data_IF_833644098916
#
_entry.id   IF_833644098916
#
_cell.length_a   1.000
_cell.length_b   1.000
_cell.length_c   1.000
_cell.angle_alpha   90.00
_cell.angle_beta   90.00
_cell.angle_gamma   90.00
#
_symmetry.space_group_name_H-M   'P 1'
#
loop_
_entity.id
_entity.type
_entity.pdbx_description
1 polymer ?
2 non-polymer ?
3 non-polymer ?
4 non-polymer ?
5 water ?
#
# COMPACT_ATOMS: atom_id res chain seq x y z
N UNK A 1 21.77 25.12 -12.21
CA UNK A 1 21.98 23.92 -11.38
C UNK A 1 20.89 23.74 -10.32
N UNK A 2 20.32 22.55 -10.25
CA UNK A 2 19.39 22.13 -9.16
C UNK A 2 20.07 20.95 -8.45
N UNK A 3 20.29 21.06 -7.15
CA UNK A 3 20.95 20.02 -6.34
C UNK A 3 19.88 19.32 -5.52
N UNK A 4 19.94 17.99 -5.46
CA UNK A 4 18.91 17.18 -4.79
C UNK A 4 19.61 16.35 -3.72
N UNK A 5 18.95 16.17 -2.58
CA UNK A 5 19.43 15.30 -1.47
C UNK A 5 18.34 14.26 -1.19
N UNK A 6 18.57 13.00 -1.60
CA UNK A 6 17.54 11.93 -1.47
C UNK A 6 17.73 11.25 -0.12
N UNK A 7 16.70 10.53 0.34
CA UNK A 7 16.65 9.86 1.66
C UNK A 7 17.70 8.74 1.73
N UNK A 8 18.64 8.85 2.66
CA UNK A 8 19.60 7.76 3.01
C UNK A 8 18.82 6.61 3.69
N UNK A 9 19.16 5.38 3.34
CA UNK A 9 18.58 4.15 3.93
C UNK A 9 17.14 3.91 3.51
N UNK A 10 16.71 4.35 2.32
CA UNK A 10 15.36 4.04 1.79
C UNK A 10 15.30 2.52 1.65
N UNK A 11 14.29 1.91 2.26
CA UNK A 11 13.87 0.50 2.00
C UNK A 11 12.66 0.58 1.06
N UNK A 12 12.87 0.24 -0.22
CA UNK A 12 11.86 0.46 -1.29
C UNK A 12 10.68 -0.50 -1.07
N UNK A 13 10.92 -1.65 -0.43
CA UNK A 13 9.89 -2.68 -0.14
C UNK A 13 8.76 -2.08 0.71
N UNK A 14 9.09 -1.16 1.60
CA UNK A 14 8.11 -0.63 2.60
C UNK A 14 7.33 0.57 2.02
N UNK A 15 7.48 0.90 0.73
CA UNK A 15 6.61 1.92 0.06
C UNK A 15 5.47 1.29 -0.75
N UNK A 16 5.30 -0.02 -0.77
CA UNK A 16 4.33 -0.71 -1.64
C UNK A 16 2.91 -0.28 -1.26
N UNK A 17 2.06 -0.11 -2.28
CA UNK A 17 0.62 0.11 -2.08
C UNK A 17 0.08 1.38 -2.70
N UNK A 18 -1.16 1.71 -2.33
CA UNK A 18 -1.92 2.89 -2.80
C UNK A 18 -1.33 4.18 -2.24
N UNK A 19 -1.18 5.17 -3.11
CA UNK A 19 -0.83 6.57 -2.76
C UNK A 19 -1.78 7.54 -3.46
N UNK A 20 -1.88 8.74 -2.91
CA UNK A 20 -2.62 9.89 -3.47
C UNK A 20 -1.64 11.06 -3.58
N UNK A 21 -1.66 11.70 -4.75
CA UNK A 21 -0.96 12.98 -5.02
C UNK A 21 -1.66 14.09 -4.23
N UNK A 22 -1.13 14.48 -3.08
CA UNK A 22 -1.70 15.56 -2.22
C UNK A 22 -1.23 16.92 -2.73
N UNK A 23 0.02 17.04 -3.18
CA UNK A 23 0.60 18.32 -3.63
C UNK A 23 1.61 18.08 -4.77
N UNK A 24 1.87 19.10 -5.59
CA UNK A 24 2.84 19.06 -6.70
C UNK A 24 3.54 20.40 -6.81
N UNK A 25 4.77 20.38 -7.31
CA UNK A 25 5.58 21.60 -7.51
C UNK A 25 6.48 21.34 -8.69
N UNK A 26 6.71 22.32 -9.54
CA UNK A 26 7.56 22.17 -10.74
C UNK A 26 8.41 23.43 -10.88
N UNK A 27 9.62 23.24 -11.41
CA UNK A 27 10.63 24.30 -11.68
C UNK A 27 10.08 25.24 -12.77
N UNK A 28 9.31 24.69 -13.69
CA UNK A 28 8.73 25.41 -14.84
C UNK A 28 7.22 25.31 -14.73
N UNK A 29 6.53 26.47 -14.78
CA UNK A 29 5.05 26.57 -14.64
C UNK A 29 4.36 25.63 -15.63
N UNK A 30 4.84 25.60 -16.89
CA UNK A 30 4.23 24.93 -18.07
C UNK A 30 4.17 23.42 -17.85
N UNK A 31 5.07 22.86 -17.04
CA UNK A 31 5.09 21.43 -16.65
C UNK A 31 3.78 21.03 -15.97
N UNK A 32 3.15 21.93 -15.18
CA UNK A 32 1.93 21.59 -14.38
C UNK A 32 0.77 22.52 -14.74
N UNK A 33 1.02 23.57 -15.52
CA UNK A 33 0.14 24.76 -15.56
C UNK A 33 -1.31 24.28 -15.68
N UNK A 34 -1.69 23.71 -16.82
CA UNK A 34 -3.06 23.26 -17.14
C UNK A 34 -3.31 21.80 -16.74
N UNK A 35 -4.58 21.38 -16.88
CA UNK A 35 -5.11 20.00 -16.66
C UNK A 35 -4.42 19.04 -17.65
N UNK A 36 -4.04 19.55 -18.82
CA UNK A 36 -3.41 18.79 -19.91
C UNK A 36 -1.88 18.79 -19.78
N UNK A 37 -1.30 19.48 -18.77
CA UNK A 37 0.15 19.77 -18.77
C UNK A 37 0.92 18.46 -18.74
N UNK A 38 2.14 18.38 -19.32
CA UNK A 38 2.82 17.12 -19.54
C UNK A 38 3.26 16.36 -18.27
N UNK A 39 3.42 17.05 -17.13
CA UNK A 39 3.88 16.43 -15.86
C UNK A 39 2.80 16.54 -14.78
N UNK A 40 1.59 16.96 -15.16
CA UNK A 40 0.39 16.87 -14.29
C UNK A 40 -0.04 15.40 -14.25
N UNK A 41 0.51 14.65 -13.30
CA UNK A 41 0.29 13.17 -13.15
C UNK A 41 -0.08 12.86 -11.70
N UNK A 42 -0.95 11.86 -11.52
CA UNK A 42 -1.63 11.49 -10.26
C UNK A 42 -1.28 10.04 -9.94
N UNK A 43 -0.48 9.85 -8.90
CA UNK A 43 0.04 8.52 -8.45
C UNK A 43 -1.12 7.69 -7.87
N UNK A 44 -1.31 6.46 -8.34
CA UNK A 44 -2.34 5.52 -7.83
C UNK A 44 -1.71 4.47 -6.91
N UNK A 45 -0.55 3.95 -7.33
CA UNK A 45 0.11 2.83 -6.62
C UNK A 45 1.62 2.88 -6.86
N UNK A 46 2.39 2.47 -5.85
CA UNK A 46 3.84 2.14 -5.98
C UNK A 46 3.97 0.64 -5.74
N UNK A 47 4.58 -0.08 -6.70
CA UNK A 47 4.79 -1.55 -6.64
C UNK A 47 6.28 -1.84 -6.79
N UNK A 48 7.04 -1.88 -5.68
CA UNK A 48 8.42 -2.36 -5.73
C UNK A 48 8.44 -3.81 -6.19
N UNK A 49 9.47 -4.19 -6.95
CA UNK A 49 9.76 -5.59 -7.35
C UNK A 49 10.74 -6.19 -6.34
N UNK A 50 10.82 -7.54 -6.26
CA UNK A 50 11.71 -8.21 -5.32
C UNK A 50 13.17 -7.77 -5.47
N UNK A 51 13.61 -7.55 -6.71
CA UNK A 51 15.01 -7.18 -7.02
C UNK A 51 15.23 -5.68 -6.83
N UNK A 52 14.17 -4.93 -6.49
CA UNK A 52 14.24 -3.57 -5.96
C UNK A 52 14.06 -2.51 -7.02
N UNK A 53 13.43 -2.86 -8.15
CA UNK A 53 12.94 -1.87 -9.14
C UNK A 53 11.63 -1.35 -8.57
N UNK A 54 10.99 -0.41 -9.24
CA UNK A 54 9.74 0.22 -8.76
C UNK A 54 8.82 0.47 -9.95
N UNK A 55 7.64 -0.18 -9.96
CA UNK A 55 6.49 0.15 -10.83
C UNK A 55 5.69 1.31 -10.22
N UNK A 56 5.42 2.33 -11.02
CA UNK A 56 4.63 3.54 -10.66
C UNK A 56 3.35 3.50 -11.51
N UNK A 57 2.19 3.23 -10.91
CA UNK A 57 0.86 3.37 -11.57
C UNK A 57 0.42 4.82 -11.41
N UNK A 58 0.27 5.56 -12.50
CA UNK A 58 -0.28 6.93 -12.37
C UNK A 58 -1.44 7.12 -13.33
N UNK A 59 -2.19 8.21 -13.14
CA UNK A 59 -3.23 8.72 -14.06
C UNK A 59 -2.81 10.11 -14.57
N UNK A 60 -3.21 10.41 -15.80
CA UNK A 60 -2.80 11.57 -16.63
C UNK A 60 -3.97 11.88 -17.57
N UNK A 61 -4.28 13.17 -17.79
CA UNK A 61 -5.34 13.64 -18.73
C UNK A 61 -4.71 13.99 -20.07
N UNK A 62 -4.99 13.20 -21.12
CA UNK A 62 -4.45 13.38 -22.50
C UNK A 62 -5.61 13.43 -23.50
N UNK A 63 -6.15 12.27 -23.88
CA UNK A 63 -7.03 12.11 -25.08
C UNK A 63 -8.48 12.37 -24.67
N UNK A 64 -8.81 13.60 -24.26
CA UNK A 64 -10.11 13.97 -23.70
C UNK A 64 -10.40 13.31 -22.35
N UNK A 65 -9.53 12.39 -21.90
CA UNK A 65 -9.85 11.40 -20.83
C UNK A 65 -8.73 11.33 -19.78
N UNK A 66 -9.06 10.76 -18.62
CA UNK A 66 -8.17 10.56 -17.45
C UNK A 66 -7.56 9.16 -17.51
N UNK A 67 -6.42 9.01 -18.19
CA UNK A 67 -5.85 7.74 -18.68
C UNK A 67 -4.78 7.16 -17.74
N UNK A 68 -4.61 5.83 -17.78
CA UNK A 68 -3.63 5.10 -16.93
C UNK A 68 -2.28 5.03 -17.64
N UNK A 69 -1.19 5.28 -16.90
CA UNK A 69 0.21 5.01 -17.33
C UNK A 69 0.94 4.19 -16.25
N UNK A 70 1.71 3.19 -16.71
CA UNK A 70 2.67 2.39 -15.92
C UNK A 70 4.07 2.88 -16.27
N UNK A 71 4.86 3.26 -15.25
CA UNK A 71 6.29 3.60 -15.44
C UNK A 71 7.12 2.53 -14.72
N UNK A 72 8.07 1.94 -15.42
CA UNK A 72 9.07 1.04 -14.81
C UNK A 72 10.27 1.90 -14.42
N UNK A 73 10.59 1.92 -13.13
CA UNK A 73 11.75 2.64 -12.58
C UNK A 73 12.78 1.60 -12.16
N UNK A 74 13.91 1.56 -12.88
CA UNK A 74 15.02 0.62 -12.66
C UNK A 74 15.91 1.18 -11.55
N UNK A 75 16.32 0.33 -10.61
CA UNK A 75 17.16 0.74 -9.45
C UNK A 75 18.52 1.21 -9.97
N UNK A 76 19.21 2.00 -9.15
CA UNK A 76 20.64 2.38 -9.35
C UNK A 76 21.38 2.02 -8.05
N UNK A 77 22.68 2.32 -7.98
CA UNK A 77 23.54 2.02 -6.81
C UNK A 77 23.11 2.89 -5.62
N UNK A 78 22.30 3.94 -5.87
CA UNK A 78 21.69 4.81 -4.82
C UNK A 78 20.22 4.40 -4.67
N UNK A 79 19.83 3.77 -3.52
CA UNK A 79 18.49 3.24 -3.33
C UNK A 79 17.36 4.25 -3.60
N UNK A 80 17.60 5.54 -3.42
CA UNK A 80 16.55 6.57 -3.57
C UNK A 80 16.57 7.21 -4.97
N UNK A 81 17.47 6.79 -5.88
CA UNK A 81 17.53 7.29 -7.29
C UNK A 81 17.25 6.14 -8.25
N UNK A 82 16.25 6.29 -9.11
CA UNK A 82 15.84 5.30 -10.11
C UNK A 82 15.88 5.91 -11.50
N UNK A 83 16.10 5.07 -12.50
CA UNK A 83 16.18 5.49 -13.91
C UNK A 83 14.83 5.17 -14.55
N UNK A 84 14.27 6.12 -15.28
CA UNK A 84 13.02 5.89 -16.04
C UNK A 84 13.21 6.36 -17.48
N UNK A 85 12.23 6.07 -18.34
CA UNK A 85 12.16 6.64 -19.72
C UNK A 85 10.68 6.89 -20.05
N UNK A 86 10.09 7.91 -19.41
CA UNK A 86 8.66 8.24 -19.57
C UNK A 86 8.48 9.73 -19.27
N UNK A 87 7.47 10.36 -19.86
CA UNK A 87 7.13 11.79 -19.62
C UNK A 87 8.32 12.68 -19.97
N UNK A 88 9.24 12.21 -20.82
CA UNK A 88 10.49 12.91 -21.22
C UNK A 88 11.44 13.07 -20.02
N UNK A 89 11.24 12.25 -18.98
CA UNK A 89 12.05 12.26 -17.74
C UNK A 89 13.00 11.05 -17.79
N UNK A 90 14.12 11.09 -17.06
CA UNK A 90 15.03 9.92 -16.95
C UNK A 90 15.45 9.65 -15.49
N UNK A 91 14.97 10.42 -14.52
CA UNK A 91 15.28 10.16 -13.09
C UNK A 91 14.03 10.30 -12.21
N UNK A 92 13.89 9.36 -11.28
CA UNK A 92 13.01 9.48 -10.10
C UNK A 92 13.91 9.58 -8.88
N UNK A 93 13.65 10.56 -8.01
CA UNK A 93 14.40 10.84 -6.76
C UNK A 93 13.42 10.73 -5.58
N UNK A 94 13.65 9.83 -4.63
CA UNK A 94 12.81 9.75 -3.39
C UNK A 94 13.46 10.62 -2.30
N UNK A 95 12.89 11.79 -2.00
CA UNK A 95 13.47 12.76 -1.03
C UNK A 95 13.31 12.25 0.40
N UNK A 96 12.16 11.67 0.73
CA UNK A 96 11.80 11.34 2.14
C UNK A 96 10.49 10.55 2.16
N UNK A 97 10.34 9.72 3.19
CA UNK A 97 9.11 8.97 3.55
C UNK A 97 9.23 8.47 4.99
N UNK A 98 8.09 8.32 5.66
CA UNK A 98 7.95 7.56 6.94
C UNK A 98 7.25 6.23 6.63
N UNK A 99 7.14 5.87 5.34
CA UNK A 99 6.60 4.57 4.87
C UNK A 99 5.10 4.46 5.17
N UNK A 100 4.64 4.79 6.36
CA UNK A 100 3.24 4.47 6.75
C UNK A 100 2.27 5.63 6.42
N UNK A 101 2.74 6.85 6.16
CA UNK A 101 1.83 8.02 5.91
C UNK A 101 2.14 8.77 4.60
N UNK A 102 3.38 9.24 4.43
CA UNK A 102 3.77 10.19 3.35
C UNK A 102 5.05 9.75 2.64
N UNK A 103 5.19 10.16 1.38
CA UNK A 103 6.39 9.98 0.54
C UNK A 103 6.53 11.19 -0.40
N UNK A 104 7.73 11.73 -0.45
CA UNK A 104 8.07 12.88 -1.30
C UNK A 104 8.98 12.34 -2.37
N UNK A 105 8.73 12.74 -3.60
CA UNK A 105 9.59 12.30 -4.71
C UNK A 105 9.56 13.33 -5.81
N UNK A 106 10.59 13.30 -6.63
CA UNK A 106 10.74 14.18 -7.81
C UNK A 106 11.03 13.31 -9.03
N UNK A 107 10.62 13.79 -10.19
CA UNK A 107 11.08 13.31 -11.50
C UNK A 107 11.83 14.46 -12.13
N UNK A 108 12.82 14.18 -12.96
CA UNK A 108 13.48 15.21 -13.78
C UNK A 108 14.12 14.56 -15.01
N UNK A 109 14.51 15.42 -15.95
CA UNK A 109 15.46 15.05 -17.03
C UNK A 109 16.81 15.62 -16.63
N UNK A 110 17.76 14.74 -16.28
CA UNK A 110 19.10 15.12 -15.80
C UNK A 110 19.79 16.03 -16.83
N UNK A 111 19.46 15.92 -18.12
CA UNK A 111 20.02 16.79 -19.19
C UNK A 111 19.56 18.24 -19.04
N UNK A 112 18.43 18.51 -18.37
CA UNK A 112 17.96 19.90 -18.09
C UNK A 112 16.89 19.94 -16.99
N UNK A 113 17.35 19.90 -15.72
CA UNK A 113 16.46 19.97 -14.56
C UNK A 113 15.57 21.23 -14.47
N UNK A 114 16.08 22.41 -14.83
CA UNK A 114 15.30 23.68 -14.70
C UNK A 114 14.06 23.66 -15.61
N UNK A 115 14.09 22.94 -16.73
CA UNK A 115 12.88 22.84 -17.60
C UNK A 115 12.16 21.50 -17.35
N UNK A 116 12.42 20.83 -16.23
CA UNK A 116 12.10 19.38 -16.09
C UNK A 116 11.60 18.92 -14.70
N UNK A 117 11.96 19.63 -13.63
CA UNK A 117 11.86 19.08 -12.25
C UNK A 117 10.43 19.21 -11.77
N UNK A 118 9.83 18.08 -11.39
CA UNK A 118 8.47 18.04 -10.81
C UNK A 118 8.54 17.13 -9.59
N UNK A 119 8.05 17.62 -8.45
CA UNK A 119 8.07 16.91 -7.16
C UNK A 119 6.66 16.79 -6.62
N UNK A 120 6.37 15.72 -5.89
CA UNK A 120 5.04 15.48 -5.33
C UNK A 120 5.16 15.09 -3.86
N UNK A 121 4.11 15.44 -3.14
CA UNK A 121 3.78 14.95 -1.78
C UNK A 121 2.70 13.88 -1.92
N UNK A 122 3.05 12.63 -1.62
CA UNK A 122 2.08 11.51 -1.68
C UNK A 122 1.66 11.18 -0.25
N UNK A 123 0.42 10.73 -0.10
CA UNK A 123 -0.15 10.19 1.17
C UNK A 123 -0.86 8.88 0.83
N UNK A 124 -0.90 7.97 1.80
CA UNK A 124 -1.47 6.62 1.67
C UNK A 124 -3.00 6.68 1.70
N UNK A 125 -3.56 7.63 2.45
CA UNK A 125 -5.03 7.81 2.65
C UNK A 125 -5.51 9.14 2.07
N UNK A 126 -6.75 9.23 1.53
CA UNK A 126 -7.22 10.43 0.83
C UNK A 126 -7.68 11.51 1.83
N UNK A 127 -6.74 12.00 2.64
CA UNK A 127 -6.99 13.08 3.63
C UNK A 127 -5.81 14.04 3.55
N UNK A 128 -6.08 15.33 3.73
CA UNK A 128 -5.04 16.37 3.88
C UNK A 128 -4.27 16.04 5.16
N UNK A 129 -2.96 15.91 5.01
CA UNK A 129 -1.99 15.59 6.07
C UNK A 129 -1.06 16.80 6.18
N UNK A 130 -1.30 17.69 7.15
CA UNK A 130 -0.55 18.97 7.30
C UNK A 130 0.92 18.64 7.62
N UNK A 131 1.19 17.54 8.30
CA UNK A 131 2.59 17.11 8.56
C UNK A 131 3.27 16.88 7.22
N UNK A 132 2.65 16.09 6.37
CA UNK A 132 3.18 15.73 5.03
C UNK A 132 3.49 17.02 4.25
N UNK A 133 2.56 17.99 4.23
CA UNK A 133 2.72 19.24 3.46
C UNK A 133 3.88 20.07 3.98
N UNK A 134 4.05 20.12 5.29
CA UNK A 134 5.20 20.85 5.87
C UNK A 134 6.50 20.15 5.49
N UNK A 135 6.53 18.83 5.44
CA UNK A 135 7.78 18.09 5.06
C UNK A 135 8.10 18.44 3.61
N UNK A 136 7.07 18.44 2.76
CA UNK A 136 7.15 18.80 1.32
C UNK A 136 7.67 20.23 1.17
N UNK A 137 7.11 21.20 1.91
CA UNK A 137 7.61 22.60 1.89
C UNK A 137 9.10 22.67 2.26
N UNK A 138 9.51 21.96 3.30
CA UNK A 138 10.90 22.02 3.81
C UNK A 138 11.83 21.38 2.77
N UNK A 139 11.42 20.24 2.20
CA UNK A 139 12.16 19.53 1.13
C UNK A 139 12.27 20.42 -0.12
N UNK A 140 11.33 21.33 -0.34
CA UNK A 140 11.32 22.21 -1.53
C UNK A 140 12.07 23.52 -1.30
N UNK A 141 12.50 23.82 -0.08
CA UNK A 141 13.07 25.14 0.26
C UNK A 141 14.25 25.48 -0.66
N UNK A 142 15.16 24.52 -0.92
CA UNK A 142 16.35 24.76 -1.78
C UNK A 142 16.10 24.28 -3.21
N UNK A 143 14.83 24.17 -3.66
CA UNK A 143 14.52 23.90 -5.09
C UNK A 143 13.86 25.13 -5.70
N UNK A 144 14.12 25.43 -7.00
CA UNK A 144 13.62 26.65 -7.64
C UNK A 144 12.28 26.41 -8.32
N UNK A 145 11.27 26.14 -7.49
CA UNK A 145 9.88 25.87 -7.93
C UNK A 145 9.22 27.20 -8.31
N UNK A 146 8.44 27.19 -9.39
CA UNK A 146 7.72 28.38 -9.90
C UNK A 146 6.21 28.11 -9.96
N UNK A 147 5.77 26.87 -9.72
CA UNK A 147 4.33 26.50 -9.57
C UNK A 147 4.23 25.46 -8.45
N UNK A 148 3.27 25.67 -7.57
CA UNK A 148 2.93 24.78 -6.42
C UNK A 148 1.41 24.69 -6.31
N UNK A 149 0.92 23.47 -6.19
CA UNK A 149 -0.51 23.10 -6.16
C UNK A 149 -0.68 22.21 -4.93
N UNK A 150 -1.71 22.45 -4.12
CA UNK A 150 -2.13 21.53 -3.03
C UNK A 150 -3.62 21.24 -3.20
N UNK A 151 -4.01 19.96 -3.05
CA UNK A 151 -5.39 19.44 -3.29
C UNK A 151 -6.14 19.22 -1.97
N UNK A 152 -7.45 19.48 -1.99
CA UNK A 152 -8.40 19.17 -0.88
C UNK A 152 -8.82 17.71 -0.98
N UNK A 153 -9.47 17.14 0.07
CA UNK A 153 -9.80 15.70 0.08
C UNK A 153 -10.72 15.30 -1.08
N UNK A 154 -11.58 16.22 -1.50
CA UNK A 154 -12.53 16.05 -2.63
C UNK A 154 -11.71 15.81 -3.91
N UNK A 155 -10.71 16.65 -4.15
CA UNK A 155 -9.77 16.50 -5.30
C UNK A 155 -8.96 15.23 -5.12
N UNK A 156 -8.61 14.86 -3.89
CA UNK A 156 -7.83 13.63 -3.63
C UNK A 156 -8.55 12.38 -4.15
N UNK A 157 -9.86 12.26 -3.90
CA UNK A 157 -10.62 11.00 -4.13
C UNK A 157 -11.11 10.93 -5.58
N UNK A 158 -10.63 11.82 -6.47
CA UNK A 158 -11.21 12.03 -7.83
C UNK A 158 -10.33 11.47 -8.95
N UNK A 159 -10.94 11.32 -10.14
CA UNK A 159 -10.30 11.00 -11.45
C UNK A 159 -9.54 12.22 -11.99
N UNK A 160 -8.21 12.18 -11.97
CA UNK A 160 -7.32 13.30 -12.39
C UNK A 160 -7.67 14.56 -11.59
N UNK A 161 -8.01 14.38 -10.31
CA UNK A 161 -8.40 15.45 -9.34
C UNK A 161 -9.44 16.41 -9.96
N UNK A 162 -10.60 15.85 -10.36
CA UNK A 162 -11.84 16.50 -10.93
C UNK A 162 -11.57 16.97 -12.36
N UNK B 2 -14.07 -16.92 23.22
CA UNK B 2 -13.07 -17.95 22.81
C UNK B 2 -11.88 -17.26 22.15
N UNK B 3 -12.13 -16.54 21.05
CA UNK B 3 -11.07 -15.99 20.15
C UNK B 3 -11.10 -14.46 20.22
N UNK B 4 -10.77 -13.88 21.36
CA UNK B 4 -10.63 -12.42 21.55
C UNK B 4 -9.33 -12.16 22.31
N UNK B 5 -8.21 -11.97 21.61
CA UNK B 5 -6.91 -11.60 22.22
C UNK B 5 -6.40 -10.38 21.45
N UNK B 6 -7.24 -9.35 21.30
CA UNK B 6 -7.03 -8.29 20.29
C UNK B 6 -6.09 -7.23 20.87
N UNK B 7 -5.18 -6.69 20.04
CA UNK B 7 -4.17 -5.68 20.45
C UNK B 7 -4.91 -4.38 20.79
N UNK B 8 -4.76 -3.94 22.04
CA UNK B 8 -5.40 -2.72 22.58
C UNK B 8 -4.67 -1.52 21.96
N UNK B 9 -5.42 -0.48 21.59
CA UNK B 9 -4.89 0.76 21.00
C UNK B 9 -4.42 0.53 19.57
N UNK B 10 -5.25 -0.17 18.80
CA UNK B 10 -5.02 -0.28 17.34
C UNK B 10 -5.28 1.09 16.74
N UNK B 11 -4.29 1.67 16.06
CA UNK B 11 -4.46 2.87 15.21
C UNK B 11 -4.52 2.41 13.75
N UNK B 12 -5.72 2.39 13.19
CA UNK B 12 -6.02 1.68 11.91
C UNK B 12 -5.34 2.42 10.75
N UNK B 13 -5.12 3.73 10.90
CA UNK B 13 -4.45 4.58 9.86
C UNK B 13 -3.05 4.03 9.55
N UNK B 14 -2.37 3.47 10.55
CA UNK B 14 -0.95 3.06 10.44
C UNK B 14 -0.81 1.66 9.84
N UNK B 15 -1.89 0.99 9.43
CA UNK B 15 -1.80 -0.32 8.71
C UNK B 15 -2.01 -0.13 7.20
N UNK B 16 -2.18 1.09 6.70
CA UNK B 16 -2.44 1.32 5.25
C UNK B 16 -1.26 0.77 4.44
N UNK B 17 -1.54 0.01 3.39
CA UNK B 17 -0.49 -0.38 2.44
C UNK B 17 -0.63 -1.83 2.00
N UNK B 18 0.39 -2.29 1.29
CA UNK B 18 0.50 -3.68 0.77
C UNK B 18 0.85 -4.60 1.93
N UNK B 19 0.20 -5.75 1.97
CA UNK B 19 0.57 -6.88 2.88
C UNK B 19 0.65 -8.18 2.08
N UNK B 20 1.35 -9.15 2.63
CA UNK B 20 1.43 -10.54 2.10
C UNK B 20 0.94 -11.51 3.17
N UNK B 21 0.11 -12.46 2.74
CA UNK B 21 -0.35 -13.60 3.57
C UNK B 21 0.82 -14.57 3.72
N UNK B 22 1.56 -14.51 4.83
CA UNK B 22 2.72 -15.41 5.08
C UNK B 22 2.25 -16.76 5.61
N UNK B 23 1.24 -16.79 6.47
CA UNK B 23 0.67 -18.05 7.01
C UNK B 23 -0.84 -17.91 7.20
N UNK B 24 -1.55 -19.04 7.19
CA UNK B 24 -3.00 -19.12 7.48
C UNK B 24 -3.25 -20.35 8.36
N UNK B 25 -4.27 -20.30 9.18
CA UNK B 25 -4.72 -21.44 10.01
C UNK B 25 -6.23 -21.35 10.10
N UNK B 26 -6.92 -22.49 10.17
CA UNK B 26 -8.40 -22.53 10.20
C UNK B 26 -8.84 -23.63 11.14
N UNK B 27 -9.95 -23.39 11.84
CA UNK B 27 -10.57 -24.32 12.81
C UNK B 27 -11.09 -25.58 12.08
N UNK B 28 -11.44 -25.45 10.81
CA UNK B 28 -12.05 -26.54 9.99
C UNK B 28 -11.23 -26.71 8.73
N UNK B 29 -10.82 -27.95 8.39
CA UNK B 29 -9.88 -28.23 7.27
C UNK B 29 -10.45 -27.66 5.97
N UNK B 30 -11.77 -27.82 5.75
CA UNK B 30 -12.47 -27.46 4.47
C UNK B 30 -12.37 -25.96 4.19
N UNK B 31 -12.24 -25.15 5.22
CA UNK B 31 -12.07 -23.68 5.11
C UNK B 31 -10.82 -23.33 4.28
N UNK B 32 -9.74 -24.13 4.36
CA UNK B 32 -8.46 -23.82 3.63
C UNK B 32 -8.04 -24.97 2.72
N UNK B 33 -8.71 -26.13 2.82
CA UNK B 33 -8.19 -27.41 2.29
C UNK B 33 -7.56 -27.18 0.91
N UNK B 34 -8.37 -26.92 -0.12
CA UNK B 34 -7.93 -26.77 -1.53
C UNK B 34 -7.66 -25.29 -1.86
N UNK B 35 -7.16 -25.03 -3.07
CA UNK B 35 -6.89 -23.69 -3.65
C UNK B 35 -8.21 -22.93 -3.79
N UNK B 36 -9.29 -23.66 -4.03
CA UNK B 36 -10.67 -23.15 -4.19
C UNK B 36 -11.42 -23.11 -2.85
N UNK B 37 -10.80 -23.47 -1.73
CA UNK B 37 -11.50 -23.45 -0.41
C UNK B 37 -11.93 -22.01 -0.10
N UNK B 38 -13.06 -21.79 0.63
CA UNK B 38 -13.69 -20.48 0.70
C UNK B 38 -12.87 -19.41 1.43
N UNK B 39 -12.01 -19.81 2.37
CA UNK B 39 -11.30 -18.85 3.26
C UNK B 39 -9.80 -18.89 2.90
N UNK B 40 -9.46 -19.62 1.83
CA UNK B 40 -8.16 -19.55 1.15
C UNK B 40 -8.11 -18.23 0.38
N UNK B 41 -7.87 -17.12 1.06
CA UNK B 41 -7.79 -15.77 0.45
C UNK B 41 -6.47 -15.13 0.88
N UNK B 42 -5.87 -14.39 -0.04
CA UNK B 42 -4.53 -13.78 0.07
C UNK B 42 -4.68 -12.25 0.08
N UNK B 43 -4.40 -11.64 1.22
CA UNK B 43 -4.47 -10.17 1.47
C UNK B 43 -3.42 -9.49 0.59
N UNK B 44 -3.84 -8.51 -0.22
CA UNK B 44 -2.93 -7.73 -1.09
C UNK B 44 -2.77 -6.32 -0.49
N UNK B 45 -3.81 -5.72 0.07
CA UNK B 45 -3.76 -4.31 0.54
C UNK B 45 -4.77 -4.07 1.66
N UNK B 46 -4.37 -3.29 2.67
CA UNK B 46 -5.30 -2.70 3.67
C UNK B 46 -5.41 -1.18 3.39
N UNK B 47 -6.64 -0.72 3.17
CA UNK B 47 -6.98 0.68 2.85
C UNK B 47 -7.92 1.22 3.93
N UNK B 48 -7.39 1.78 5.05
CA UNK B 48 -8.23 2.40 6.05
C UNK B 48 -8.93 3.61 5.42
N UNK B 49 -10.16 3.90 5.85
CA UNK B 49 -10.93 5.07 5.36
C UNK B 49 -10.75 6.20 6.36
N UNK B 50 -10.94 7.46 5.94
CA UNK B 50 -10.77 8.61 6.83
C UNK B 50 -11.61 8.48 8.12
N UNK B 51 -12.82 7.96 7.96
CA UNK B 51 -13.84 7.83 9.03
C UNK B 51 -13.53 6.60 9.89
N UNK B 52 -12.51 5.81 9.51
CA UNK B 52 -11.87 4.80 10.37
C UNK B 52 -12.44 3.41 10.16
N UNK B 53 -13.06 3.15 9.01
CA UNK B 53 -13.40 1.78 8.56
C UNK B 53 -12.12 1.23 7.92
N UNK B 54 -12.21 0.05 7.29
CA UNK B 54 -11.04 -0.66 6.73
C UNK B 54 -11.51 -1.43 5.50
N UNK B 55 -10.94 -1.11 4.35
CA UNK B 55 -11.12 -1.89 3.11
C UNK B 55 -9.97 -2.89 3.03
N UNK B 56 -10.31 -4.15 2.77
CA UNK B 56 -9.36 -5.29 2.66
C UNK B 56 -9.40 -5.80 1.20
N UNK B 57 -8.35 -5.55 0.41
CA UNK B 57 -8.18 -6.14 -0.95
C UNK B 57 -7.57 -7.53 -0.79
N UNK B 58 -8.28 -8.56 -1.23
CA UNK B 58 -7.88 -10.00 -1.25
C UNK B 58 -7.62 -10.42 -2.71
N UNK B 59 -6.87 -11.50 -2.90
CA UNK B 59 -6.83 -12.34 -4.12
C UNK B 59 -7.30 -13.75 -3.75
N UNK B 60 -7.96 -14.42 -4.70
CA UNK B 60 -8.71 -15.68 -4.50
C UNK B 60 -8.65 -16.52 -5.78
N UNK B 61 -8.88 -17.83 -5.66
CA UNK B 61 -9.09 -18.78 -6.79
C UNK B 61 -10.58 -18.97 -7.03
N UNK B 62 -11.04 -18.72 -8.26
CA UNK B 62 -12.46 -18.93 -8.68
C UNK B 62 -12.51 -19.96 -9.82
N UNK B 63 -11.66 -19.82 -10.84
CA UNK B 63 -11.71 -20.64 -12.07
C UNK B 63 -10.35 -20.57 -12.78
N UNK B 64 -9.32 -21.21 -12.20
CA UNK B 64 -8.02 -21.40 -12.85
C UNK B 64 -7.23 -20.10 -13.03
N UNK B 65 -7.54 -19.07 -12.25
CA UNK B 65 -6.82 -17.77 -12.28
C UNK B 65 -7.18 -16.93 -11.04
N UNK B 66 -6.33 -15.94 -10.75
CA UNK B 66 -6.21 -15.19 -9.48
C UNK B 66 -7.05 -13.90 -9.57
N UNK B 67 -8.20 -13.85 -8.88
CA UNK B 67 -9.21 -12.75 -8.95
C UNK B 67 -9.15 -11.84 -7.71
N UNK B 68 -9.53 -10.56 -7.93
CA UNK B 68 -9.71 -9.48 -6.93
C UNK B 68 -10.99 -9.66 -6.13
N UNK B 69 -10.91 -9.51 -4.81
CA UNK B 69 -12.08 -9.37 -3.91
C UNK B 69 -11.82 -8.24 -2.90
N UNK B 70 -12.78 -7.32 -2.78
CA UNK B 70 -12.79 -6.17 -1.84
C UNK B 70 -13.78 -6.48 -0.71
N UNK B 71 -13.35 -6.40 0.54
CA UNK B 71 -14.24 -6.52 1.73
C UNK B 71 -14.26 -5.17 2.42
N UNK B 72 -15.47 -4.64 2.68
CA UNK B 72 -15.63 -3.45 3.56
C UNK B 72 -15.76 -3.96 4.98
N UNK B 73 -14.88 -3.51 5.86
CA UNK B 73 -14.88 -3.84 7.30
C UNK B 73 -15.22 -2.56 8.05
N UNK B 74 -16.42 -2.53 8.65
CA UNK B 74 -16.94 -1.37 9.42
C UNK B 74 -16.42 -1.42 10.84
N UNK B 75 -16.00 -0.27 11.37
CA UNK B 75 -15.46 -0.15 12.75
C UNK B 75 -16.59 -0.39 13.76
N UNK B 76 -16.20 -0.80 14.97
CA UNK B 76 -17.08 -1.03 16.15
C UNK B 76 -16.51 -0.21 17.30
N UNK B 77 -17.10 -0.30 18.51
CA UNK B 77 -16.60 0.49 19.68
C UNK B 77 -15.27 -0.09 20.17
N UNK B 78 -14.86 -1.26 19.66
CA UNK B 78 -13.52 -1.86 19.90
C UNK B 78 -12.66 -1.60 18.65
N UNK B 79 -11.59 -0.76 18.74
CA UNK B 79 -10.74 -0.44 17.59
C UNK B 79 -10.19 -1.66 16.82
N UNK B 80 -9.96 -2.78 17.51
CA UNK B 80 -9.34 -3.98 16.92
C UNK B 80 -10.41 -4.97 16.37
N UNK B 81 -11.70 -4.66 16.49
CA UNK B 81 -12.82 -5.53 16.01
C UNK B 81 -13.61 -4.76 14.96
N UNK B 82 -13.71 -5.33 13.76
CA UNK B 82 -14.52 -4.81 12.64
C UNK B 82 -15.63 -5.82 12.31
N UNK B 83 -16.70 -5.33 11.72
CA UNK B 83 -17.84 -6.16 11.26
C UNK B 83 -17.78 -6.22 9.74
N UNK B 84 -18.01 -7.40 9.18
CA UNK B 84 -18.00 -7.63 7.72
C UNK B 84 -19.23 -8.47 7.33
N UNK B 85 -19.43 -8.61 6.02
CA UNK B 85 -20.44 -9.53 5.45
C UNK B 85 -19.86 -10.10 4.16
N UNK B 86 -18.96 -11.07 4.29
CA UNK B 86 -18.28 -11.68 3.14
C UNK B 86 -17.80 -13.07 3.58
N UNK B 87 -17.78 -14.04 2.65
CA UNK B 87 -17.10 -15.35 2.87
C UNK B 87 -17.81 -16.09 4.00
N UNK B 88 -19.10 -15.79 4.21
CA UNK B 88 -19.94 -16.38 5.29
C UNK B 88 -19.44 -15.92 6.67
N UNK B 89 -18.61 -14.88 6.73
CA UNK B 89 -18.01 -14.36 8.01
C UNK B 89 -18.69 -13.06 8.38
N UNK B 90 -18.69 -12.67 9.66
CA UNK B 90 -19.27 -11.37 10.12
C UNK B 90 -18.32 -10.61 11.07
N UNK B 91 -17.12 -11.12 11.37
CA UNK B 91 -16.19 -10.39 12.27
C UNK B 91 -14.74 -10.51 11.79
N UNK B 92 -14.01 -9.40 11.86
CA UNK B 92 -12.53 -9.35 11.71
C UNK B 92 -11.95 -8.89 13.03
N UNK B 93 -11.03 -9.64 13.59
CA UNK B 93 -10.32 -9.37 14.87
C UNK B 93 -8.84 -9.16 14.54
N UNK B 94 -8.27 -7.98 14.82
CA UNK B 94 -6.78 -7.76 14.74
C UNK B 94 -6.15 -8.15 16.08
N UNK B 95 -5.43 -9.28 16.11
CA UNK B 95 -4.87 -9.86 17.35
C UNK B 95 -3.66 -9.02 17.78
N UNK B 96 -2.83 -8.63 16.81
CA UNK B 96 -1.56 -7.92 17.11
C UNK B 96 -1.01 -7.31 15.83
N UNK B 97 -0.22 -6.25 15.97
CA UNK B 97 0.61 -5.63 14.92
C UNK B 97 1.66 -4.74 15.57
N UNK B 98 2.80 -4.59 14.91
CA UNK B 98 3.83 -3.55 15.17
C UNK B 98 3.74 -2.49 14.04
N UNK B 99 2.69 -2.53 13.23
CA UNK B 99 2.41 -1.57 12.13
C UNK B 99 3.44 -1.65 11.01
N UNK B 100 4.73 -1.68 11.31
CA UNK B 100 5.74 -1.46 10.25
C UNK B 100 6.24 -2.79 9.65
N UNK B 101 5.99 -3.94 10.29
CA UNK B 101 6.46 -5.27 9.77
C UNK B 101 5.32 -6.30 9.62
N UNK B 102 4.51 -6.53 10.66
CA UNK B 102 3.59 -7.69 10.75
C UNK B 102 2.21 -7.29 11.33
N UNK B 103 1.19 -8.06 10.97
CA UNK B 103 -0.21 -7.93 11.49
C UNK B 103 -0.85 -9.32 11.52
N UNK B 104 -1.43 -9.67 12.66
CA UNK B 104 -2.16 -10.93 12.84
C UNK B 104 -3.64 -10.60 12.90
N UNK B 105 -4.46 -11.32 12.15
CA UNK B 105 -5.93 -11.16 12.28
C UNK B 105 -6.63 -12.49 12.11
N UNK B 106 -7.86 -12.53 12.58
CA UNK B 106 -8.80 -13.65 12.38
C UNK B 106 -10.09 -13.09 11.77
N UNK B 107 -10.71 -13.85 10.87
CA UNK B 107 -12.14 -13.68 10.48
C UNK B 107 -12.89 -14.84 11.11
N UNK B 108 -14.13 -14.59 11.52
CA UNK B 108 -15.01 -15.64 12.06
C UNK B 108 -16.47 -15.26 11.83
N UNK B 109 -17.35 -16.23 12.05
CA UNK B 109 -18.80 -15.97 12.19
C UNK B 109 -19.13 -16.16 13.66
N UNK B 110 -19.48 -15.06 14.34
CA UNK B 110 -19.85 -15.02 15.78
C UNK B 110 -20.83 -16.15 16.12
N UNK B 111 -21.67 -16.58 15.17
CA UNK B 111 -22.69 -17.63 15.40
C UNK B 111 -22.05 -19.01 15.60
N UNK B 112 -20.83 -19.21 15.06
CA UNK B 112 -20.13 -20.51 15.11
C UNK B 112 -18.66 -20.34 14.75
N UNK B 113 -17.81 -19.84 15.67
CA UNK B 113 -16.37 -19.72 15.42
C UNK B 113 -15.63 -21.04 15.14
N UNK B 114 -16.03 -22.14 15.78
CA UNK B 114 -15.43 -23.48 15.59
C UNK B 114 -15.60 -23.96 14.14
N UNK B 115 -16.62 -23.51 13.42
CA UNK B 115 -16.87 -23.91 12.02
C UNK B 115 -16.42 -22.80 11.06
N UNK B 116 -15.77 -21.73 11.55
CA UNK B 116 -15.59 -20.51 10.71
C UNK B 116 -14.29 -19.75 10.96
N UNK B 117 -13.48 -20.11 11.95
CA UNK B 117 -12.32 -19.28 12.35
C UNK B 117 -11.17 -19.50 11.38
N UNK B 118 -10.70 -18.42 10.78
CA UNK B 118 -9.53 -18.41 9.88
C UNK B 118 -8.66 -17.24 10.29
N UNK B 119 -7.39 -17.49 10.57
CA UNK B 119 -6.45 -16.45 11.04
C UNK B 119 -5.25 -16.39 10.08
N UNK B 120 -4.68 -15.21 9.93
CA UNK B 120 -3.51 -15.01 9.04
C UNK B 120 -2.41 -14.24 9.78
N UNK B 121 -1.20 -14.54 9.39
CA UNK B 121 0.02 -13.74 9.65
C UNK B 121 0.32 -12.96 8.37
N UNK B 122 0.16 -11.64 8.43
CA UNK B 122 0.48 -10.76 7.29
C UNK B 122 1.83 -10.12 7.56
N UNK B 123 2.60 -9.88 6.49
CA UNK B 123 3.88 -9.13 6.54
C UNK B 123 3.86 -8.11 5.40
N UNK B 124 4.58 -7.01 5.59
CA UNK B 124 4.60 -5.87 4.66
C UNK B 124 5.52 -6.19 3.48
N UNK B 125 6.53 -7.04 3.69
CA UNK B 125 7.57 -7.41 2.68
C UNK B 125 7.47 -8.90 2.33
N UNK B 126 7.77 -9.28 1.05
CA UNK B 126 7.65 -10.67 0.61
C UNK B 126 8.87 -11.47 1.10
N UNK B 127 8.99 -11.64 2.41
CA UNK B 127 10.10 -12.36 3.06
C UNK B 127 9.49 -13.14 4.22
N UNK B 128 10.06 -14.29 4.57
CA UNK B 128 9.71 -15.01 5.81
C UNK B 128 10.23 -14.15 6.97
N UNK B 129 9.34 -13.80 7.88
CA UNK B 129 9.63 -13.11 9.16
C UNK B 129 9.35 -14.13 10.28
N UNK B 130 10.39 -14.76 10.83
CA UNK B 130 10.23 -15.84 11.83
C UNK B 130 9.67 -15.25 13.13
N UNK B 131 9.92 -13.98 13.40
CA UNK B 131 9.32 -13.29 14.59
C UNK B 131 7.80 -13.24 14.41
N UNK B 132 7.32 -12.88 13.22
CA UNK B 132 5.89 -12.77 12.91
C UNK B 132 5.27 -14.17 13.12
N UNK B 133 5.90 -15.21 12.58
CA UNK B 133 5.37 -16.60 12.67
C UNK B 133 5.36 -17.07 14.12
N UNK B 134 6.38 -16.71 14.92
CA UNK B 134 6.40 -17.06 16.37
C UNK B 134 5.19 -16.40 17.04
N UNK B 135 4.85 -15.16 16.69
CA UNK B 135 3.73 -14.46 17.35
C UNK B 135 2.41 -15.12 16.93
N UNK B 136 2.28 -15.43 15.65
CA UNK B 136 1.15 -16.18 15.04
C UNK B 136 0.97 -17.53 15.73
N UNK B 137 2.04 -18.30 15.90
CA UNK B 137 1.99 -19.62 16.57
C UNK B 137 1.56 -19.47 18.05
N UNK B 138 2.06 -18.46 18.75
CA UNK B 138 1.70 -18.24 20.18
C UNK B 138 0.22 -17.84 20.26
N UNK B 139 -0.23 -16.95 19.37
CA UNK B 139 -1.63 -16.51 19.27
C UNK B 139 -2.55 -17.70 18.97
N UNK B 140 -2.04 -18.70 18.23
CA UNK B 140 -2.83 -19.87 17.77
C UNK B 140 -2.87 -20.96 18.84
N UNK B 141 -2.00 -20.93 19.86
CA UNK B 141 -1.78 -22.16 20.67
C UNK B 141 -3.05 -22.43 21.47
N UNK B 142 -3.80 -21.40 21.89
CA UNK B 142 -5.09 -21.55 22.59
C UNK B 142 -6.28 -21.50 21.62
N UNK B 143 -6.11 -21.74 20.31
CA UNK B 143 -7.25 -21.79 19.34
C UNK B 143 -7.33 -23.20 18.75
N UNK B 144 -8.55 -23.68 18.37
CA UNK B 144 -8.73 -25.07 17.97
C UNK B 144 -8.58 -25.29 16.45
N UNK B 145 -7.38 -24.98 15.95
CA UNK B 145 -7.02 -25.05 14.52
C UNK B 145 -6.79 -26.51 14.12
N UNK B 146 -7.18 -26.89 12.92
CA UNK B 146 -6.98 -28.26 12.37
C UNK B 146 -6.23 -28.22 11.03
N UNK B 147 -5.96 -27.04 10.46
CA UNK B 147 -5.15 -26.88 9.21
C UNK B 147 -4.29 -25.61 9.32
N UNK B 148 -3.00 -25.72 9.02
CA UNK B 148 -2.02 -24.60 9.02
C UNK B 148 -1.17 -24.67 7.74
N UNK B 149 -1.05 -23.53 7.07
CA UNK B 149 -0.22 -23.37 5.85
C UNK B 149 0.76 -22.24 6.13
N UNK B 150 2.02 -22.44 5.79
CA UNK B 150 3.08 -21.40 5.80
C UNK B 150 3.74 -21.34 4.41
N UNK B 151 3.96 -20.14 3.88
CA UNK B 151 4.37 -19.89 2.49
C UNK B 151 5.84 -19.44 2.44
N UNK B 152 6.55 -19.87 1.39
CA UNK B 152 7.95 -19.42 1.15
C UNK B 152 7.92 -18.12 0.34
N UNK B 153 9.04 -17.36 0.29
CA UNK B 153 9.07 -16.07 -0.39
C UNK B 153 8.65 -16.14 -1.87
N UNK B 154 8.98 -17.24 -2.53
CA UNK B 154 8.67 -17.43 -3.97
C UNK B 154 7.15 -17.51 -4.11
N UNK B 155 6.49 -18.26 -3.23
CA UNK B 155 5.01 -18.29 -3.16
C UNK B 155 4.47 -16.91 -2.80
N UNK B 156 5.14 -16.19 -1.90
CA UNK B 156 4.70 -14.83 -1.48
C UNK B 156 4.62 -13.87 -2.68
N UNK B 157 5.66 -13.84 -3.52
CA UNK B 157 5.84 -12.76 -4.54
C UNK B 157 5.09 -13.14 -5.83
N UNK B 158 4.32 -14.23 -5.79
CA UNK B 158 3.54 -14.74 -6.93
C UNK B 158 2.03 -14.60 -6.69
N UNK B 159 1.26 -14.76 -7.78
CA UNK B 159 -0.22 -14.59 -7.86
C UNK B 159 -0.92 -15.81 -7.28
N UNK B 160 -1.63 -15.63 -6.15
CA UNK B 160 -2.33 -16.71 -5.41
C UNK B 160 -1.31 -17.78 -4.99
N UNK B 161 -0.10 -17.34 -4.64
CA UNK B 161 1.03 -18.15 -4.11
C UNK B 161 1.29 -19.36 -5.02
N UNK B 162 1.66 -19.11 -6.29
CA UNK B 162 1.93 -20.10 -7.38
C UNK B 162 0.67 -20.94 -7.61
X LIG C 1 13.90 10.52 6.58
X LIG D 1 14.23 8.44 6.56
X LIG E 1 13.87 29.64 -11.26
X LIG F 1 -12.70 -30.39 16.26
X LIG G 1 -19.80 -13.02 -0.19
X LIG G 1 -18.70 -12.12 -0.34
X LIG G 1 -19.30 -14.38 -0.24
X LIG G 1 -20.76 -12.83 -1.24
X LIG G 1 -20.48 -12.78 1.07
X LIG H 1 -20.51 -1.59 17.76
X LIG H 1 -19.91 -2.87 18.07
X LIG H 1 -19.55 -0.56 17.91
X LIG H 1 -21.61 -1.36 18.68
X LIG H 1 -21.01 -1.60 16.40
X LIG I 1 0.27 -1.41 20.13
X LIG J 1 -11.28 -29.11 17.16
X LIG K 1 -9.66 -4.64 26.39
#
# INVERSE_FOLDING_TARGET
LIVTQTMKGLDIQKVAGTWYSLAMAASDISLLDAQSAPLRVYVEELKPTPEGDLEILLQKWENGECAQKKIIAEKTKIPAVFKIDALNENKVLVLDTDYKKYLLFCMENSAEPEQSLACQCLVRTPEVDDEALEKFDKALKALPMHIRLSFNPTQLEEQCHI
LIVTQTMKGLDIQKVAGTWYSLAMAASDISLLDAQSAPLRVYVEELKPTPEGDLEILLQKWENGECAQKKIIAEKTKIPAVFKIDALNENKVLVLDTDYKKYLLFCMENSAEPEQSLACQCLVRTPEVDDEALEKFDKALKALPMHIRLSFNPTQLEEQCHI
NH3 N
PT PT
PT PT
NH3 N
SO4 S O1 O2 O3 O4
SO4 S O1 O2 O3 O4
PT PT
PT PT
PT PT
#
